data_IF_247154331430
#
_entry.id   IF_247154331430
#
_cell.length_a   1.000
_cell.length_b   1.000
_cell.length_c   1.000
_cell.angle_alpha   90.00
_cell.angle_beta   90.00
_cell.angle_gamma   90.00
#
_symmetry.space_group_name_H-M   'P 1'
#
loop_
_entity.id
_entity.type
_entity.pdbx_description
1 polymer ?
#
# COMPACT_ATOMS: atom_id res chain seq x y z
N UNK A 1 -43.99 16.53 -5.23
CA UNK A 1 -43.39 15.09 -4.44
C UNK A 1 -42.40 14.99 -5.45
N UNK A 2 -42.05 15.85 -6.25
CA UNK A 2 -40.42 15.50 -7.37
C UNK A 2 -39.11 15.74 -6.37
N UNK A 3 -38.44 16.34 -5.49
CA UNK A 3 -37.58 16.77 -4.49
C UNK A 3 -37.08 15.61 -3.78
N UNK A 4 -38.00 15.10 -3.37
CA UNK A 4 -37.91 14.10 -2.47
C UNK A 4 -37.47 12.26 -3.00
N UNK A 5 -37.31 12.69 -4.29
CA UNK A 5 -37.14 11.12 -4.64
C UNK A 5 -35.46 11.53 -4.91
N UNK A 6 -34.82 12.78 -5.02
CA UNK A 6 -33.16 12.71 -4.93
C UNK A 6 -32.90 13.20 -4.09
N UNK A 7 -33.27 12.82 -3.06
CA UNK A 7 -32.67 12.79 -1.78
C UNK A 7 -31.74 11.84 -1.31
N UNK A 8 -31.69 10.28 -1.81
CA UNK A 8 -30.98 9.55 -1.70
C UNK A 8 -30.08 9.79 -2.56
N UNK A 9 -30.24 10.40 -3.75
CA UNK A 9 -28.86 10.34 -4.86
C UNK A 9 -28.19 11.46 -4.19
N UNK A 10 -28.96 12.61 -3.41
CA UNK A 10 -27.79 13.68 -3.08
C UNK A 10 -27.16 13.50 -1.79
N UNK A 11 -27.49 12.37 -1.32
CA UNK A 11 -26.82 11.77 0.13
C UNK A 11 -25.69 11.06 -0.39
N UNK A 12 -26.25 9.90 -1.13
CA UNK A 12 -25.01 9.14 -1.79
C UNK A 12 -23.57 10.15 -2.67
N UNK A 13 -24.36 11.00 -3.34
CA UNK A 13 -23.04 12.37 -3.57
C UNK A 13 -22.29 12.82 -2.13
N UNK A 14 -22.96 13.35 -1.76
CA UNK A 14 -22.19 13.68 -0.65
C UNK A 14 -21.18 13.02 0.14
N UNK A 15 -22.28 11.62 0.58
CA UNK A 15 -21.14 10.61 0.63
C UNK A 15 -19.73 10.39 0.19
N UNK A 16 -19.91 10.20 -1.08
CA UNK A 16 -18.46 9.90 -1.72
C UNK A 16 -17.88 11.40 -1.84
N UNK A 17 -17.98 12.94 -1.93
CA UNK A 17 -17.75 13.85 -1.29
C UNK A 17 -16.66 13.93 -0.50
N UNK A 18 -17.38 13.53 0.96
CA UNK A 18 -16.55 13.42 1.93
C UNK A 18 -15.70 12.36 2.28
N UNK A 19 -16.22 10.94 1.32
CA UNK A 19 -14.75 10.24 1.61
C UNK A 19 -13.64 10.19 -0.05
N UNK A 20 -14.12 10.86 -0.88
CA UNK A 20 -13.27 10.78 -1.65
C UNK A 20 -11.73 12.17 -1.67
N UNK A 21 -11.88 12.78 -0.65
CA UNK A 21 -10.36 14.00 -0.16
C UNK A 21 -9.41 12.98 0.28
N UNK A 22 -8.65 13.27 -0.66
CA UNK A 22 -7.03 12.59 -0.20
C UNK A 22 -6.52 13.85 1.29
N UNK A 23 -6.86 12.61 2.49
CA UNK A 23 -6.28 13.37 3.14
C UNK A 23 -4.60 12.96 3.63
N UNK A 24 -3.86 14.26 4.02
CA UNK A 24 -2.57 13.78 3.94
C UNK A 24 -2.40 13.08 5.25
N UNK A 25 -1.62 11.67 5.33
CA UNK A 25 -1.89 10.33 6.37
C UNK A 25 -1.03 11.52 7.19
N UNK A 26 -1.17 10.83 8.27
CA UNK A 26 -0.51 11.19 9.77
C UNK A 26 1.27 10.75 9.03
N UNK A 27 2.28 11.78 9.72
CA UNK A 27 3.40 11.98 9.52
C UNK A 27 4.10 10.01 10.17
N UNK A 28 4.91 9.14 9.37
CA UNK A 28 5.56 8.15 9.40
C UNK A 28 6.25 8.14 11.20
N UNK A 29 5.57 7.98 12.23
CA UNK A 29 6.22 7.44 13.41
C UNK A 29 7.54 6.61 13.46
N UNK A 30 8.78 6.97 13.65
CA UNK A 30 9.83 5.60 13.48
C UNK A 30 9.72 5.07 14.93
N UNK A 31 10.19 3.71 14.86
CA UNK A 31 10.60 2.93 15.67
C UNK A 31 8.93 1.86 15.79
N UNK A 32 9.25 0.77 16.73
CA UNK A 32 7.82 -0.09 16.59
C UNK A 32 8.51 -1.66 16.18
N UNK A 33 7.90 -2.40 16.31
CA UNK A 33 8.17 -3.47 15.40
C UNK A 33 6.79 -4.03 14.28
N UNK A 34 7.85 -4.21 13.72
CA UNK A 34 6.71 -5.22 12.49
C UNK A 34 6.75 -6.54 12.09
N UNK A 35 5.90 -7.20 12.16
CA UNK A 35 6.15 -8.84 12.07
C UNK A 35 5.38 -8.91 10.90
N UNK A 36 6.61 -9.43 9.98
CA UNK A 36 6.19 -9.93 8.56
C UNK A 36 6.02 -11.41 8.24
N UNK A 37 4.79 -11.49 8.17
CA UNK A 37 4.14 -13.13 7.26
C UNK A 37 4.38 -13.58 6.37
N UNK A 38 5.64 -14.28 5.82
CA UNK A 38 5.87 -14.76 4.70
C UNK A 38 5.12 -16.09 4.37
N UNK A 39 4.99 -16.76 3.16
CA UNK A 39 3.90 -17.60 2.45
C UNK A 39 4.91 -18.53 2.99
N UNK A 40 6.38 -18.75 2.78
CA UNK A 40 7.17 -19.98 2.84
C UNK A 40 7.02 -20.22 4.20
N UNK A 41 7.24 -21.55 4.58
CA UNK A 41 7.64 -21.89 5.80
C UNK A 41 9.38 -22.10 6.23
N UNK A 42 9.99 -22.16 5.16
CA UNK A 42 11.36 -22.59 4.91
C UNK A 42 12.08 -20.71 4.39
N UNK A 43 12.84 -20.42 5.28
CA UNK A 43 13.07 -18.85 4.76
C UNK A 43 14.35 -19.20 3.58
N UNK A 44 14.31 -18.92 2.29
CA UNK A 44 15.55 -18.68 1.01
C UNK A 44 16.47 -18.30 1.23
N UNK A 45 16.65 -18.16 2.45
CA UNK A 45 18.08 -17.17 2.70
C UNK A 45 17.80 -15.76 2.31
N UNK A 46 18.70 -14.88 2.59
CA UNK A 46 18.76 -13.69 2.29
C UNK A 46 19.70 -13.45 1.29
N UNK A 47 20.20 -14.13 0.27
CA UNK A 47 20.92 -14.41 -1.02
C UNK A 47 20.01 -14.28 -2.11
N UNK A 48 19.81 -12.80 -2.48
CA UNK A 48 18.61 -12.59 -3.38
C UNK A 48 19.47 -12.86 -4.64
N UNK A 49 20.27 -13.30 -4.64
CA UNK A 49 20.84 -13.79 -6.02
C UNK A 49 20.43 -15.06 -6.63
N UNK A 50 20.36 -16.11 -5.32
CA UNK A 50 19.96 -17.24 -5.86
C UNK A 50 18.46 -17.59 -5.96
N UNK A 51 17.44 -16.78 -5.13
CA UNK A 51 16.09 -16.72 -4.94
C UNK A 51 15.67 -15.20 -4.84
N UNK A 52 14.99 -14.99 -6.25
CA UNK A 52 14.09 -13.58 -6.54
C UNK A 52 12.95 -13.71 -6.91
N UNK A 53 12.20 -14.42 -5.89
CA UNK A 53 11.14 -14.13 -5.29
C UNK A 53 10.49 -12.79 -4.91
N UNK A 54 9.30 -12.46 -4.72
CA UNK A 54 8.50 -11.42 -4.22
C UNK A 54 8.58 -11.76 -2.68
N UNK A 55 9.03 -13.03 -2.39
CA UNK A 55 8.63 -13.40 -1.17
C UNK A 55 10.10 -13.62 -0.24
N UNK A 56 10.85 -13.31 -0.87
CA UNK A 56 12.33 -12.70 -0.03
C UNK A 56 12.64 -11.67 -0.60
N UNK A 57 11.94 -11.03 -1.60
CA UNK A 57 12.74 -9.61 -2.00
C UNK A 57 12.01 -8.43 -1.13
N UNK A 58 10.66 -8.76 -0.78
CA UNK A 58 10.05 -7.69 -0.25
C UNK A 58 10.81 -8.18 1.39
N UNK A 59 10.61 -8.75 1.85
CA UNK A 59 11.68 -9.00 3.22
C UNK A 59 12.67 -8.61 3.49
N UNK A 60 13.58 -8.84 2.19
CA UNK A 60 14.79 -8.51 2.43
C UNK A 60 15.19 -7.16 1.82
N UNK A 61 14.31 -6.36 1.71
CA UNK A 61 14.39 -4.83 0.77
C UNK A 61 15.18 -4.17 2.36
N UNK A 62 14.44 -4.23 3.20
CA UNK A 62 14.93 -3.06 4.06
C UNK A 62 16.36 -3.53 4.49
N UNK A 63 17.33 -4.29 4.04
CA UNK A 63 18.68 -5.24 4.29
C UNK A 63 19.50 -4.73 3.22
N UNK A 64 19.10 -4.26 1.70
CA UNK A 64 19.83 -4.10 1.04
C UNK A 64 20.25 -2.45 0.24
N UNK A 65 20.91 -1.85 -0.20
CA UNK A 65 20.82 -0.57 -0.32
C UNK A 65 20.81 -0.99 -1.51
N UNK A 66 19.98 -0.43 -2.73
CA UNK A 66 19.87 -1.02 -4.39
C UNK A 66 20.14 0.88 -4.97
N UNK A 67 20.67 0.80 -6.26
CA UNK A 67 20.64 1.87 -6.84
C UNK A 67 19.47 2.20 -7.51
N UNK A 68 18.55 1.49 -7.84
CA UNK A 68 17.31 2.14 -7.97
C UNK A 68 16.19 1.21 -7.56
N UNK A 69 14.99 2.02 -6.88
CA UNK A 69 14.07 1.32 -6.12
C UNK A 69 12.68 1.70 -7.06
N UNK A 70 11.61 1.01 -6.84
CA UNK A 70 10.58 1.21 -7.16
C UNK A 70 9.77 2.21 -6.45
N UNK A 71 8.95 3.47 -6.76
CA UNK A 71 8.45 3.90 -6.13
C UNK A 71 6.93 3.35 -5.88
N UNK A 72 6.07 2.85 -5.17
CA UNK A 72 4.86 2.88 -5.30
C UNK A 72 3.63 3.81 -5.00
N UNK A 73 4.48 4.69 -5.20
CA UNK A 73 3.92 6.14 -4.69
C UNK A 73 3.42 6.60 -6.52
N UNK A 74 4.15 6.53 -7.15
CA UNK A 74 4.29 7.11 -8.67
C UNK A 74 3.41 5.77 -9.76
N UNK A 75 2.77 6.89 -10.58
CA UNK A 75 1.82 5.81 -11.53
C UNK A 75 2.46 4.98 -12.27
N UNK A 76 2.97 3.42 -12.29
CA UNK A 76 2.56 3.34 -13.50
C UNK A 76 2.15 3.86 -14.67
N UNK A 77 2.66 3.38 -15.63
CA UNK A 77 2.48 3.55 -17.78
C UNK A 77 1.43 2.64 -17.27
N UNK A 78 0.22 2.89 -17.68
CA UNK A 78 -1.03 1.53 -18.34
C UNK A 78 -1.30 2.03 -19.65
#
# INVERSE_FOLDING_TARGET
MRITRFLPAISLAGLVVLTGVASPGPAPKSGGWLTLRLREDLPQGFAIHESATISTMWPAMPCFSNLVLFDPLKPTHS
#
